data_IF_090405729324
#
_entry.id   IF_090405729324
#
_cell.length_a   1.000
_cell.length_b   1.000
_cell.length_c   1.000
_cell.angle_alpha   90.00
_cell.angle_beta   90.00
_cell.angle_gamma   90.00
#
_symmetry.space_group_name_H-M   'P 1'
#
loop_
_entity.id
_entity.type
_entity.pdbx_description
1 polymer ?
#
# COMPACT_ATOMS: atom_id res chain seq x y z
N UNK A 1 2.74 11.10 -5.38
CA UNK A 1 2.70 9.43 -4.94
C UNK A 1 1.74 8.93 -5.14
N UNK A 2 0.89 7.64 -4.83
CA UNK A 2 0.01 6.94 -5.11
C UNK A 2 -0.05 6.34 -3.58
N UNK A 3 -1.55 6.74 -2.98
CA UNK A 3 -2.38 6.25 -2.06
C UNK A 3 -3.10 5.40 -1.75
N UNK A 4 -3.31 4.55 -1.41
CA UNK A 4 -4.66 3.52 -1.05
C UNK A 4 -5.40 3.39 0.01
N UNK A 5 -6.66 3.91 -0.28
CA UNK A 5 -7.96 3.93 1.22
C UNK A 5 -8.29 2.14 0.69
N UNK A 6 -9.21 1.73 1.93
CA UNK A 6 -10.11 0.77 1.58
C UNK A 6 -11.21 0.85 1.16
N UNK A 7 -11.11 0.71 0.02
CA UNK A 7 -12.39 1.09 -1.44
C UNK A 7 -12.91 -0.19 -1.64
N UNK A 8 -12.59 -1.23 -1.52
CA UNK A 8 -13.18 -2.35 -2.19
C UNK A 8 -12.43 -3.62 -1.61
N UNK A 9 -13.57 -4.58 -1.55
CA UNK A 9 -13.73 -6.16 -0.40
C UNK A 9 -12.10 -6.93 -1.64
N UNK A 10 -11.70 -7.80 -0.83
CA UNK A 10 -10.96 -8.59 -1.68
C UNK A 10 -11.14 -10.01 -1.84
N UNK A 11 -11.86 -10.07 -2.51
CA UNK A 11 -12.22 -11.22 -2.69
C UNK A 11 -11.57 -12.53 -2.91
N UNK A 12 -10.23 -12.35 -3.34
CA UNK A 12 -9.30 -13.56 -2.96
C UNK A 12 -8.91 -13.58 -1.28
N UNK A 13 -8.66 -12.89 -0.55
CA UNK A 13 -8.21 -12.88 0.84
C UNK A 13 -9.36 -12.08 1.27
N UNK A 14 -10.98 -12.94 1.95
CA UNK A 14 -11.73 -12.34 2.51
C UNK A 14 -11.82 -12.06 4.25
N UNK A 15 -10.50 -12.65 4.45
CA UNK A 15 -10.07 -12.47 6.31
C UNK A 15 -9.16 -11.19 6.42
N UNK A 16 -9.00 -11.13 5.09
CA UNK A 16 -8.25 -9.43 5.19
C UNK A 16 -9.42 -8.17 5.25
N UNK A 17 -10.61 -8.02 5.27
CA UNK A 17 -11.64 -7.44 5.00
C UNK A 17 -12.01 -6.25 3.54
N UNK A 18 -10.57 -6.00 2.70
CA UNK A 18 -10.73 -5.46 2.09
C UNK A 18 -8.84 -5.45 1.03
N UNK A 19 -9.37 -4.45 0.60
CA UNK A 19 -7.38 -3.91 0.04
C UNK A 19 -7.49 -2.92 -0.24
N UNK A 20 -5.91 -2.10 -0.45
CA UNK A 20 -5.40 -0.79 -0.54
C UNK A 20 -5.08 -0.70 -1.92
N UNK A 21 -5.20 -1.86 -2.66
CA UNK A 21 -4.26 -2.03 -4.00
C UNK A 21 -4.48 -0.95 -4.96
N UNK A 22 -5.70 -0.38 -5.25
CA UNK A 22 -6.14 0.51 -6.02
C UNK A 22 -5.87 1.96 -5.30
N UNK A 23 -4.79 2.11 -5.53
CA UNK A 23 -3.63 3.35 -5.34
C UNK A 23 -4.29 4.40 -6.32
N UNK A 24 -4.44 5.94 -5.78
CA UNK A 24 -4.78 6.93 -6.82
C UNK A 24 -3.49 8.37 -6.18
N UNK A 25 -3.11 8.59 -7.42
CA UNK A 25 -2.33 9.37 -7.05
C UNK A 25 -2.83 10.98 -6.20
N UNK A 26 -2.06 11.27 -5.54
CA UNK A 26 -2.11 12.90 -4.67
C UNK A 26 -1.42 13.44 -5.19
N UNK A 27 -1.81 15.02 -5.31
CA UNK A 27 -1.31 16.36 -5.61
C UNK A 27 -0.49 17.11 -4.48
N UNK A 28 -0.05 16.23 -3.11
CA UNK A 28 0.13 17.24 -2.14
C UNK A 28 1.43 15.76 -1.51
N UNK A 29 2.47 16.74 -0.50
CA UNK A 29 3.03 16.09 -0.26
C UNK A 29 2.79 15.17 0.82
N UNK A 30 3.25 13.77 0.97
CA UNK A 30 2.47 13.01 1.64
C UNK A 30 3.99 12.43 2.62
N UNK A 31 3.69 12.33 3.74
CA UNK A 31 4.18 12.37 5.30
C UNK A 31 4.66 10.95 5.02
N UNK A 32 6.10 10.72 4.83
CA UNK A 32 6.50 9.15 5.28
C UNK A 32 6.77 8.88 7.01
N UNK A 33 6.44 8.01 7.22
CA UNK A 33 6.84 7.72 8.47
C UNK A 33 7.56 6.05 8.76
N UNK A 34 7.70 5.42 10.06
CA UNK A 34 8.63 4.37 10.16
C UNK A 34 6.96 3.49 10.72
N UNK A 35 6.76 2.62 9.68
CA UNK A 35 5.22 1.79 10.07
C UNK A 35 5.95 0.88 11.39
N UNK A 36 4.48 0.47 11.94
CA UNK A 36 4.66 -0.28 13.22
C UNK A 36 5.50 -1.56 12.56
N UNK A 37 5.88 -2.87 13.52
CA UNK A 37 6.38 -3.79 12.69
C UNK A 37 5.47 -4.79 12.33
N UNK A 38 5.98 -5.36 11.29
CA UNK A 38 4.83 -6.12 10.57
C UNK A 38 4.20 -6.62 11.50
N UNK A 39 2.88 -7.47 10.91
CA UNK A 39 2.03 -8.26 11.89
C UNK A 39 1.47 -7.84 13.06
N UNK A 40 1.74 -6.47 13.34
CA UNK A 40 1.49 -5.42 14.57
C UNK A 40 -0.21 -4.71 14.49
N UNK A 41 -1.00 -5.42 13.66
CA UNK A 41 -2.48 -4.58 13.30
C UNK A 41 -2.06 -3.40 12.56
N UNK A 42 -3.26 -2.56 12.19
CA UNK A 42 -3.64 -1.11 11.44
C UNK A 42 -2.09 -0.29 11.50
N UNK A 43 -1.63 0.47 10.37
CA UNK A 43 -0.72 0.96 10.41
C UNK A 43 0.84 0.84 9.63
N UNK A 44 0.66 -0.45 8.86
CA UNK A 44 1.82 -1.12 8.35
C UNK A 44 2.68 -0.73 7.01
N UNK A 45 1.70 0.76 6.29
CA UNK A 45 2.11 1.41 5.30
C UNK A 45 3.03 2.18 5.97
N UNK A 46 3.61 3.21 5.50
CA UNK A 46 4.91 4.11 5.65
C UNK A 46 4.34 5.25 5.46
N UNK A 47 2.88 5.51 4.58
CA UNK A 47 2.65 6.40 4.02
C UNK A 47 1.66 7.41 4.58
N UNK A 48 1.17 8.24 5.13
CA UNK A 48 0.23 8.38 5.93
C UNK A 48 -1.13 8.37 4.88
N UNK A 49 -2.14 8.16 4.97
CA UNK A 49 -3.39 7.75 4.65
C UNK A 49 -2.97 6.76 3.90
N UNK A 50 -2.56 5.88 3.48
CA UNK A 50 -1.88 4.76 2.95
C UNK A 50 -2.60 3.50 3.71
N UNK A 51 -2.88 2.40 3.01
CA UNK A 51 -3.28 1.39 3.88
C UNK A 51 -2.73 -0.37 3.36
N UNK A 52 -1.96 -1.17 4.22
CA UNK A 52 -1.61 -2.12 3.81
C UNK A 52 -3.08 -3.38 4.73
N UNK A 53 -3.18 -4.52 3.70
CA UNK A 53 -4.69 -4.99 4.42
C UNK A 53 -3.76 -6.86 4.57
N UNK A 54 -3.31 -6.77 3.74
CA UNK A 54 -2.85 -8.39 3.89
C UNK A 54 -1.16 -8.02 4.85
N UNK A 55 -1.43 -7.95 6.07
CA UNK A 55 0.17 -7.53 7.20
C UNK A 55 0.88 -9.37 7.18
N UNK A 56 0.20 -10.64 6.71
CA UNK A 56 1.63 -11.61 6.81
C UNK A 56 2.58 -11.71 6.35
N UNK A 57 2.54 -10.64 4.64
CA UNK A 57 3.74 -10.86 3.92
C UNK A 57 3.68 -9.03 3.43
N UNK A 58 3.13 -8.63 3.70
CA UNK A 58 3.15 -6.81 3.48
C UNK A 58 3.60 -5.45 4.47
N UNK A 59 3.89 -5.27 4.07
CA UNK A 59 4.22 -3.74 5.39
C UNK A 59 5.37 -4.18 6.37
N UNK A 60 5.36 -3.44 7.11
CA UNK A 60 6.60 -2.77 8.26
C UNK A 60 7.67 -1.99 8.07
N UNK A 61 8.97 -2.02 8.71
CA UNK A 61 10.05 -1.02 8.14
C UNK A 61 10.78 -1.22 7.75
N UNK A 62 10.54 -2.84 6.94
CA UNK A 62 11.32 -3.13 5.28
C UNK A 62 10.79 -3.55 4.17
N UNK A 63 9.02 -2.94 4.41
CA UNK A 63 8.27 -2.43 3.01
C UNK A 63 7.45 -1.47 3.68
N UNK A 64 7.83 -0.19 4.00
CA UNK A 64 7.50 0.73 3.90
C UNK A 64 6.46 1.68 3.01
N UNK A 65 7.59 1.53 1.71
CA UNK A 65 7.19 2.06 0.65
C UNK A 65 7.27 1.26 -0.57
N UNK A 66 6.02 1.14 -1.53
CA UNK A 66 6.65 0.15 -2.71
C UNK A 66 7.11 1.02 -3.79
N UNK A 67 7.80 0.93 -4.70
CA UNK A 67 8.16 1.61 -5.88
C UNK A 67 7.92 0.79 -6.83
N UNK A 68 7.63 1.60 -8.19
CA UNK A 68 7.55 1.00 -9.60
C UNK A 68 8.14 1.78 -10.47
N UNK A 69 8.84 1.24 -11.61
CA UNK A 69 9.65 2.32 -12.47
C UNK A 69 8.52 2.97 -13.53
N UNK A 70 8.22 3.83 -13.92
CA UNK A 70 7.77 4.48 -15.06
C UNK A 70 8.16 3.45 -16.18
N UNK A 71 9.36 3.28 -16.37
CA UNK A 71 10.24 2.29 -17.84
C UNK A 71 9.37 1.43 -17.63
N UNK A 72 9.35 0.70 -16.85
CA UNK A 72 8.73 -1.03 -16.68
C UNK A 72 7.51 -1.01 -16.81
N UNK A 73 6.31 -0.04 -16.45
CA UNK A 73 5.21 -0.07 -16.46
C UNK A 73 4.73 0.69 -18.64
N UNK A 74 5.94 1.18 -18.79
CA UNK A 74 5.89 1.53 -20.27
C UNK A 74 6.14 0.56 -20.78
N UNK A 75 6.48 -0.18 -20.39
CA UNK A 75 7.07 -1.72 -21.24
C UNK A 75 5.80 -2.74 -21.09
N UNK A 76 5.01 -2.59 -20.18
CA UNK A 76 4.41 -3.81 -19.99
C UNK A 76 2.99 -2.96 -20.92
N UNK A 77 2.46 -1.60 -20.78
CA UNK A 77 1.60 -0.87 -22.21
C UNK A 77 1.76 -1.61 -23.53
N UNK A 78 2.73 -1.71 -24.08
CA UNK A 78 2.92 -2.34 -25.28
C UNK A 78 2.44 -3.40 -25.66
#
# INVERSE_FOLDING_TARGET
MNVGALRSPNPAKPATGGTGIDKLPVGHAVRVQVPRPKNSGPGQSGLVGDVICDIKHHGGPNQAVYAYAREDLDRWGR
#
